data_IF_561210043571
#
_entry.id   IF_561210043571
#
_cell.length_a   1.000
_cell.length_b   1.000
_cell.length_c   1.000
_cell.angle_alpha   90.00
_cell.angle_beta   90.00
_cell.angle_gamma   90.00
#
_symmetry.space_group_name_H-M   'P 1'
#
loop_
_entity.id
_entity.type
_entity.pdbx_description
1 polymer ?
#
# COMPACT_ATOMS: atom_id res chain seq x y z
N UNK A 1 -28.87 -12.15 12.69
CA UNK A 1 -28.57 -13.75 13.41
C UNK A 1 -27.26 -13.96 12.10
N UNK A 2 -25.95 -13.21 12.55
CA UNK A 2 -24.56 -13.54 11.83
C UNK A 2 -24.07 -14.68 12.54
N UNK A 3 -23.94 -15.71 11.74
CA UNK A 3 -23.29 -16.95 11.63
C UNK A 3 -21.55 -17.27 11.28
N UNK A 4 -21.22 -17.36 12.31
CA UNK A 4 -19.72 -16.63 12.12
C UNK A 4 -19.07 -18.03 10.95
N UNK A 5 -19.44 -17.65 9.95
CA UNK A 5 -18.87 -18.07 8.84
C UNK A 5 -17.57 -18.71 8.53
N UNK A 6 -16.43 -17.90 9.38
CA UNK A 6 -15.00 -18.77 8.94
C UNK A 6 -15.35 -20.48 10.11
N UNK A 7 -15.86 -20.76 10.80
CA UNK A 7 -15.70 -21.75 11.40
C UNK A 7 -16.50 -23.00 10.73
N UNK A 8 -17.40 -22.66 9.18
CA UNK A 8 -18.08 -23.61 8.66
C UNK A 8 -16.45 -23.86 7.55
N UNK A 9 -15.63 -22.84 7.11
CA UNK A 9 -14.88 -23.08 6.18
C UNK A 9 -13.53 -24.20 6.78
N UNK A 10 -13.96 -23.97 8.02
CA UNK A 10 -13.03 -25.02 8.83
C UNK A 10 -13.12 -26.35 9.50
N UNK A 11 -14.66 -26.50 9.59
CA UNK A 11 -15.48 -27.87 9.66
C UNK A 11 -14.87 -28.34 8.67
N UNK A 12 -15.75 -27.69 6.98
CA UNK A 12 -15.57 -28.52 6.13
C UNK A 12 -14.03 -29.12 5.53
N UNK A 13 -13.27 -28.15 5.75
CA UNK A 13 -11.88 -28.48 5.53
C UNK A 13 -11.32 -29.79 6.29
N UNK A 14 -12.20 -29.78 7.77
CA UNK A 14 -11.11 -30.80 8.82
C UNK A 14 -12.43 -32.39 8.16
N UNK A 15 -13.37 -32.06 7.41
CA UNK A 15 -14.16 -32.93 7.08
C UNK A 15 -13.58 -33.47 5.87
N UNK A 16 -13.24 -33.03 5.05
CA UNK A 16 -12.52 -33.18 3.60
C UNK A 16 -11.33 -33.70 3.78
N UNK A 17 -10.68 -33.63 5.04
CA UNK A 17 -8.81 -34.32 5.53
C UNK A 17 -9.62 -35.72 5.73
N UNK A 18 -10.17 -35.92 6.91
CA UNK A 18 -10.93 -36.83 7.24
C UNK A 18 -11.56 -38.10 6.36
N UNK A 19 -11.95 -37.30 5.03
CA UNK A 19 -12.27 -38.07 4.15
C UNK A 19 -11.31 -38.96 3.14
N UNK A 20 -10.19 -38.10 3.06
CA UNK A 20 -9.07 -38.48 2.13
C UNK A 20 -8.30 -39.06 3.01
N UNK A 21 -8.46 -39.59 4.63
CA UNK A 21 -8.04 -40.18 5.40
C UNK A 21 -8.44 -41.80 5.24
N UNK A 22 -9.93 -41.87 5.06
CA UNK A 22 -10.89 -42.79 4.85
C UNK A 22 -10.64 -43.78 3.46
N UNK A 23 -10.45 -42.71 2.51
CA UNK A 23 -9.84 -43.02 1.45
C UNK A 23 -8.80 -43.86 1.03
N UNK A 24 -7.39 -43.23 1.95
CA UNK A 24 -5.99 -44.03 2.19
C UNK A 24 -6.02 -44.90 3.07
N UNK A 25 -7.06 -45.19 4.00
CA UNK A 25 -7.37 -46.61 4.58
C UNK A 25 -8.44 -47.66 3.91
N UNK A 26 -9.14 -47.24 3.20
CA UNK A 26 -9.44 -48.18 1.96
C UNK A 26 -8.42 -48.56 0.60
N UNK A 27 -7.87 -47.83 0.58
CA UNK A 27 -6.50 -48.43 -0.50
C UNK A 27 -5.53 -49.51 0.31
N UNK A 28 -5.54 -49.31 1.58
CA UNK A 28 -4.61 -50.35 2.38
C UNK A 28 -5.44 -51.24 2.40
N UNK A 29 -6.85 -51.72 2.70
CA UNK A 29 -7.71 -52.71 2.90
C UNK A 29 -8.05 -53.09 1.54
N UNK A 30 -7.55 -52.70 -0.06
CA UNK A 30 -7.66 -52.75 -0.69
C UNK A 30 -6.46 -54.01 -1.49
N UNK A 31 -5.45 -53.90 -0.89
CA UNK A 31 -3.78 -54.52 -1.46
C UNK A 31 -3.81 -55.28 -0.18
N UNK A 32 -4.89 -55.50 0.90
CA UNK A 32 -4.39 -56.80 1.74
C UNK A 32 -6.21 -57.79 1.40
N UNK A 33 -6.83 -57.07 0.70
CA UNK A 33 -7.76 -57.79 -0.24
C UNK A 33 -7.04 -58.87 -1.28
N UNK A 34 -6.34 -57.72 -1.90
CA UNK A 34 -5.23 -58.57 -3.26
C UNK A 34 -4.45 -59.41 -2.98
N UNK A 35 -3.55 -59.45 -1.60
CA UNK A 35 -2.99 -60.83 -1.34
C UNK A 35 -3.69 -61.76 -0.89
N UNK A 36 -4.98 -61.76 -0.30
CA UNK A 36 -6.32 -62.47 -0.18
C UNK A 36 -6.79 -63.43 -1.33
N UNK A 37 -6.82 -62.68 -2.25
CA UNK A 37 -7.10 -63.22 -3.47
C UNK A 37 -6.02 -64.30 -4.08
N UNK A 38 -4.73 -63.73 -4.19
CA UNK A 38 -3.97 -64.42 -4.31
C UNK A 38 -3.52 -65.82 -3.65
N UNK A 39 -3.56 -65.74 -2.41
CA UNK A 39 -3.67 -67.02 -1.09
C UNK A 39 -4.53 -68.18 -1.61
N UNK A 40 -5.47 -67.47 -2.06
CA UNK A 40 -6.84 -68.45 -1.91
C UNK A 40 -7.07 -68.66 -3.58
N UNK A 41 -6.29 -68.20 -4.44
CA UNK A 41 -6.20 -68.71 -5.65
C UNK A 41 -5.08 -69.83 -5.86
N UNK A 42 -3.84 -69.45 -5.16
CA UNK A 42 -3.31 -70.92 -5.00
C UNK A 42 -3.34 -72.04 -4.25
N UNK A 43 -3.96 -71.66 -3.13
CA UNK A 43 -5.07 -72.95 -2.29
C UNK A 43 -5.84 -73.92 -3.27
N UNK A 44 -6.89 -72.43 -4.13
CA UNK A 44 -8.27 -73.62 -5.05
C UNK A 44 -6.93 -74.59 -6.23
N UNK A 45 -5.76 -73.92 -6.48
CA UNK A 45 -5.14 -75.11 -7.66
C UNK A 45 -4.40 -76.14 -7.03
N UNK A 46 -4.23 -76.39 -5.46
CA UNK A 46 -3.91 -77.20 -4.74
C UNK A 46 -4.64 -78.16 -4.29
N UNK A 47 -5.94 -77.91 -3.61
CA UNK A 47 -6.64 -78.87 -3.17
C UNK A 47 -8.34 -79.00 -4.04
N UNK A 48 -8.79 -77.87 -4.98
CA UNK A 48 -9.74 -78.27 -5.72
C UNK A 48 -11.19 -78.41 -4.89
N UNK A 49 -11.03 -78.46 -3.38
CA UNK A 49 -12.22 -78.40 -2.67
C UNK A 49 -13.23 -77.29 -2.50
N UNK A 50 -14.50 -77.62 -1.74
CA UNK A 50 -15.34 -76.99 -1.84
C UNK A 50 -15.37 -75.78 -0.83
N UNK A 51 -14.19 -75.99 0.21
CA UNK A 51 -13.77 -74.87 1.01
C UNK A 51 -12.78 -73.91 0.19
N UNK A 52 -11.99 -74.53 -0.51
CA UNK A 52 -11.31 -73.90 -1.25
C UNK A 52 -11.95 -72.37 -2.29
N UNK A 53 -13.20 -73.13 -3.20
CA UNK A 53 -13.63 -72.68 -4.01
C UNK A 53 -14.67 -71.34 -3.61
N UNK A 54 -15.00 -72.03 -2.08
CA UNK A 54 -15.94 -70.42 -1.16
C UNK A 54 -14.82 -70.25 -0.80
N UNK A 55 -13.71 -70.25 0.09
CA UNK A 55 -12.79 -68.61 0.28
C UNK A 55 -12.13 -68.06 -0.78
N UNK A 56 -12.40 -68.22 -1.97
CA UNK A 56 -11.96 -67.81 -3.13
C UNK A 56 -12.88 -66.52 -3.78
N UNK A 57 -14.20 -67.10 -4.04
CA UNK A 57 -15.06 -66.00 -4.08
C UNK A 57 -15.39 -65.29 -2.89
N UNK A 58 -15.53 -65.92 -1.53
CA UNK A 58 -15.19 -64.47 -0.59
C UNK A 58 -14.45 -63.77 -0.33
N UNK A 59 -13.04 -63.82 -1.22
CA UNK A 59 -11.68 -63.27 -0.86
C UNK A 59 -12.03 -62.23 -2.50
N UNK A 60 -12.70 -63.11 -3.64
CA UNK A 60 -12.88 -61.68 -4.84
C UNK A 60 -14.23 -60.72 -4.48
N UNK A 61 -14.96 -61.46 -3.89
CA UNK A 61 -16.33 -60.52 -3.64
C UNK A 61 -15.70 -59.60 -2.50
N UNK A 62 -15.03 -59.63 -1.42
CA UNK A 62 -14.49 -58.44 -1.13
C UNK A 62 -13.32 -57.46 -1.22
N UNK A 63 -12.41 -58.00 -2.42
CA UNK A 63 -11.84 -56.95 -3.23
C UNK A 63 -12.41 -56.52 -3.94
N UNK A 64 -13.92 -56.78 -4.91
CA UNK A 64 -14.85 -56.07 -5.85
C UNK A 64 -15.03 -55.26 -4.57
N UNK A 65 -15.68 -55.56 -3.71
CA UNK A 65 -16.37 -54.44 -3.17
C UNK A 65 -15.17 -53.46 -2.27
N UNK A 66 -14.15 -53.84 -2.30
CA UNK A 66 -12.77 -52.66 -1.62
C UNK A 66 -12.89 -51.63 -3.11
N UNK A 67 -12.31 -52.55 -4.12
CA UNK A 67 -12.29 -51.78 -5.53
C UNK A 67 -13.34 -50.52 -5.52
N UNK A 68 -14.96 -50.95 -5.69
CA UNK A 68 -15.92 -50.43 -5.28
C UNK A 68 -16.12 -49.17 -4.37
N UNK A 69 -15.81 -49.06 -3.53
CA UNK A 69 -15.38 -48.18 -2.07
C UNK A 69 -14.67 -47.43 -2.91
N UNK A 70 -13.11 -47.29 -3.04
CA UNK A 70 -12.31 -46.51 -3.53
C UNK A 70 -12.83 -45.68 -4.77
N UNK A 71 -13.21 -46.02 -5.97
CA UNK A 71 -13.97 -45.78 -6.86
C UNK A 71 -14.83 -44.55 -6.21
N UNK A 72 -16.20 -45.29 -5.78
CA UNK A 72 -16.82 -44.21 -4.79
C UNK A 72 -16.57 -42.90 -4.44
N UNK A 73 -15.23 -43.40 -3.77
CA UNK A 73 -14.40 -41.86 -2.80
C UNK A 73 -14.09 -41.41 -3.84
N UNK A 74 -13.47 -41.98 -5.15
CA UNK A 74 -12.85 -40.99 -6.00
C UNK A 74 -13.93 -40.13 -6.78
N UNK A 75 -14.87 -40.63 -7.59
CA UNK A 75 -15.60 -40.26 -8.44
C UNK A 75 -16.54 -39.32 -7.75
N UNK A 76 -16.64 -40.18 -6.36
CA UNK A 76 -18.20 -38.86 -5.48
C UNK A 76 -17.96 -38.03 -4.93
N UNK A 77 -17.52 -39.07 -3.41
CA UNK A 77 -17.31 -38.02 -2.34
C UNK A 77 -16.22 -37.17 -1.69
N UNK A 78 -15.06 -37.57 -2.61
CA UNK A 78 -13.89 -37.00 -2.65
C UNK A 78 -14.27 -35.31 -3.28
N UNK A 79 -14.61 -35.74 -4.61
CA UNK A 79 -14.75 -34.19 -5.23
C UNK A 79 -16.72 -33.39 -4.54
N UNK A 80 -17.35 -33.89 -4.32
CA UNK A 80 -18.62 -32.95 -3.33
C UNK A 80 -18.19 -32.33 -2.47
N UNK A 81 -17.20 -33.10 -1.73
CA UNK A 81 -16.59 -32.25 -0.52
C UNK A 81 -15.77 -31.24 -0.92
N UNK A 82 -14.66 -31.14 -1.93
CA UNK A 82 -14.03 -30.21 -2.35
C UNK A 82 -14.96 -29.08 -3.22
N UNK A 83 -16.21 -29.37 -3.71
CA UNK A 83 -16.48 -28.70 -4.06
C UNK A 83 -17.54 -27.46 -2.67
N UNK A 84 -17.82 -28.25 -2.11
CA UNK A 84 -18.58 -28.16 -0.72
C UNK A 84 -17.30 -26.56 0.06
N UNK A 85 -16.20 -27.10 0.32
CA UNK A 85 -15.35 -26.06 1.12
C UNK A 85 -15.06 -24.98 -0.15
N UNK A 86 -14.96 -25.22 -1.36
CA UNK A 86 -14.96 -23.76 -2.43
C UNK A 86 -16.27 -23.26 -2.28
N UNK A 87 -17.07 -23.62 -2.31
CA UNK A 87 -18.67 -23.00 -2.35
C UNK A 87 -18.62 -21.73 -0.54
N UNK A 88 -17.89 -22.76 0.15
CA UNK A 88 -18.28 -22.12 1.98
C UNK A 88 -17.37 -21.11 1.76
N UNK A 89 -16.16 -21.48 0.84
CA UNK A 89 -15.03 -19.99 0.91
C UNK A 89 -15.54 -18.82 0.22
N UNK A 90 -15.94 -19.25 -1.23
CA UNK A 90 -16.34 -18.10 -1.94
C UNK A 90 -17.73 -17.51 -1.14
N UNK A 91 -18.36 -17.72 -0.34
CA UNK A 91 -19.39 -17.48 0.66
C UNK A 91 -18.81 -16.37 1.51
N UNK A 92 -17.58 -16.90 2.34
CA UNK A 92 -17.13 -16.49 3.14
C UNK A 92 -16.37 -15.05 3.16
N UNK A 93 -15.44 -14.96 1.74
CA UNK A 93 -14.80 -14.04 0.68
C UNK A 93 -16.15 -12.81 0.47
N UNK A 94 -17.65 -13.84 0.20
CA UNK A 94 -18.09 -12.72 -0.53
C UNK A 94 -18.91 -11.96 1.10
N UNK A 95 -19.29 -12.82 2.06
CA UNK A 95 -19.40 -12.20 3.14
C UNK A 95 -18.62 -10.95 3.69
N UNK A 96 -17.18 -10.79 3.44
CA UNK A 96 -16.23 -10.25 3.93
C UNK A 96 -16.16 -8.76 3.15
N UNK A 97 -16.75 -8.97 1.53
CA UNK A 97 -16.67 -8.00 0.54
C UNK A 97 -17.87 -7.35 1.21
N UNK A 98 -19.02 -7.79 1.18
CA UNK A 98 -20.33 -7.00 1.84
C UNK A 98 -20.41 -6.30 3.43
N UNK A 99 -19.18 -6.87 4.10
CA UNK A 99 -19.21 -5.89 5.64
C UNK A 99 -18.47 -4.81 4.76
N UNK A 100 -16.99 -4.70 3.80
CA UNK A 100 -16.95 -4.03 4.28
C UNK A 100 -17.60 -2.65 3.37
N UNK A 101 -18.23 -3.10 2.15
CA UNK A 101 -18.89 -2.11 1.49
C UNK A 101 -19.81 -1.83 2.19
N UNK A 102 -20.55 -1.81 3.17
CA UNK A 102 -21.66 -1.11 4.12
C UNK A 102 -20.78 -0.86 4.80
N UNK A 103 -19.38 -0.78 5.96
CA UNK A 103 -18.81 0.03 6.47
C UNK A 103 -18.68 1.29 6.00
N UNK A 104 -18.35 1.30 4.47
CA UNK A 104 -17.30 2.37 3.65
C UNK A 104 -18.63 2.79 2.98
N UNK A 105 -20.03 2.85 2.86
CA UNK A 105 -20.90 3.08 2.35
C UNK A 105 -21.83 3.82 3.65
N UNK A 106 -21.69 3.28 4.65
CA UNK A 106 -21.93 4.26 6.31
C UNK A 106 -21.64 5.22 6.69
N UNK A 107 -19.89 5.14 6.43
CA UNK A 107 -19.09 6.28 6.25
C UNK A 107 -19.43 7.38 5.77
N UNK A 108 -19.60 7.05 3.98
CA UNK A 108 -19.42 8.07 2.91
C UNK A 108 -20.80 8.77 3.44
N UNK A 109 -21.92 7.97 3.38
CA UNK A 109 -23.12 8.51 3.92
C UNK A 109 -23.18 9.93 5.37
N UNK A 110 -21.67 9.22 6.11
CA UNK A 110 -22.08 10.02 7.75
C UNK A 110 -21.07 11.64 7.04
N UNK A 111 -20.23 11.22 6.33
CA UNK A 111 -19.22 12.16 5.13
C UNK A 111 -20.28 13.77 4.69
N UNK A 112 -21.44 12.74 3.82
CA UNK A 112 -22.04 13.36 3.30
C UNK A 112 -23.22 14.13 3.95
N UNK A 113 -23.64 13.68 5.38
CA UNK A 113 -24.40 14.52 6.38
C UNK A 113 -23.66 15.75 6.92
N UNK A 114 -22.35 15.29 7.48
CA UNK A 114 -21.52 16.34 7.92
C UNK A 114 -21.41 17.52 6.77
N UNK A 115 -21.06 16.95 5.67
CA UNK A 115 -20.92 18.31 4.70
C UNK A 115 -22.03 18.91 4.89
N UNK A 116 -23.39 18.49 4.57
CA UNK A 116 -24.62 18.82 4.67
C UNK A 116 -24.78 20.32 5.51
N UNK A 117 -24.71 19.37 7.17
CA UNK A 117 -24.84 20.51 8.20
C UNK A 117 -23.88 21.43 8.23
N UNK A 118 -22.72 20.95 8.02
CA UNK A 118 -21.38 22.21 7.72
C UNK A 118 -21.29 23.36 6.82
N UNK A 119 -21.97 22.98 5.28
CA UNK A 119 -21.38 23.74 4.32
C UNK A 119 -22.46 24.60 3.97
N UNK A 120 -23.39 24.94 4.55
CA UNK A 120 -24.12 25.96 5.10
C UNK A 120 -23.69 27.07 5.44
N UNK A 121 -23.26 26.84 7.26
CA UNK A 121 -22.70 27.81 7.63
C UNK A 121 -21.44 28.31 7.27
N UNK A 122 -20.69 27.50 6.70
CA UNK A 122 -19.25 27.74 6.24
C UNK A 122 -19.51 28.56 5.18
N UNK A 123 -20.20 28.54 3.99
CA UNK A 123 -20.93 29.66 3.31
C UNK A 123 -21.07 30.67 3.57
N UNK A 124 -22.05 30.96 4.54
CA UNK A 124 -22.83 31.96 5.39
C UNK A 124 -21.26 33.06 5.95
N UNK A 125 -20.63 32.06 6.45
CA UNK A 125 -19.45 32.87 7.09
C UNK A 125 -18.83 33.14 5.94
N UNK A 126 -18.78 32.85 5.27
CA UNK A 126 -17.45 32.97 3.97
C UNK A 126 -18.00 33.99 3.49
N UNK A 127 -19.39 34.24 3.18
CA UNK A 127 -20.29 35.28 2.72
C UNK A 127 -19.87 36.96 3.05
N UNK A 128 -20.11 36.62 4.42
CA UNK A 128 -20.00 37.30 5.12
C UNK A 128 -18.79 38.01 5.28
N UNK A 129 -17.75 37.24 5.26
CA UNK A 129 -16.09 37.53 5.74
C UNK A 129 -15.95 38.69 3.96
N UNK A 130 -16.78 38.18 2.69
CA UNK A 130 -16.61 38.47 1.67
C UNK A 130 -16.96 40.61 1.69
N UNK A 131 -18.14 39.93 2.24
CA UNK A 131 -18.91 41.62 2.19
C UNK A 131 -18.31 42.36 2.95
N UNK A 132 -18.23 42.36 3.93
CA UNK A 132 -16.75 42.82 5.18
C UNK A 132 -15.48 43.15 4.01
N UNK A 133 -15.09 42.67 3.68
CA UNK A 133 -13.90 42.74 2.69
C UNK A 133 -14.20 43.85 1.86
N UNK A 134 -15.45 43.55 1.07
CA UNK A 134 -15.88 44.24 0.11
C UNK A 134 -16.14 45.80 0.30
N UNK A 135 -17.07 45.83 1.58
CA UNK A 135 -17.66 46.78 2.14
C UNK A 135 -16.12 47.42 2.92
N UNK A 136 -15.28 47.17 3.36
CA UNK A 136 -13.80 47.82 3.87
C UNK A 136 -13.13 48.17 2.69
N UNK A 137 -12.50 47.56 1.48
CA UNK A 137 -12.25 47.69 0.36
C UNK A 137 -12.98 49.38 -0.31
N UNK A 138 -14.13 49.09 -0.32
CA UNK A 138 -14.67 50.82 -0.36
C UNK A 138 -14.48 51.59 0.06
N UNK A 139 -14.33 51.65 1.05
CA UNK A 139 -13.77 52.40 2.28
C UNK A 139 -12.51 53.27 2.53
N UNK A 140 -11.47 52.35 2.26
CA UNK A 140 -10.07 52.35 2.43
C UNK A 140 -10.24 53.19 0.72
N UNK A 141 -10.49 52.39 -0.39
CA UNK A 141 -10.26 53.15 -1.37
C UNK A 141 -11.19 55.04 -1.67
N UNK A 142 -12.55 55.03 -1.13
CA UNK A 142 -12.90 56.72 -0.84
C UNK A 142 -12.37 57.12 -0.25
N UNK A 143 -11.37 56.69 0.79
CA UNK A 143 -10.31 57.50 1.90
C UNK A 143 -8.73 57.75 0.88
N UNK A 144 -8.47 56.71 0.43
CA UNK A 144 -7.78 57.02 -0.51
C UNK A 144 -8.00 58.04 -1.95
N UNK A 145 -9.20 58.04 -2.24
CA UNK A 145 -9.39 59.43 -3.08
C UNK A 145 -9.27 60.93 -2.86
N UNK A 146 -9.66 60.91 -1.10
CA UNK A 146 -9.92 61.84 -0.80
C UNK A 146 -8.94 62.25 0.26
N UNK A 147 -7.39 62.37 0.37
CA UNK A 147 -6.27 62.44 1.66
C UNK A 147 -6.28 62.94 2.08
N UNK A 148 -6.34 63.28 3.31
CA UNK A 148 -6.28 64.73 4.46
C UNK A 148 -4.61 64.91 3.66
N UNK A 149 -3.89 66.37 3.74
CA UNK A 149 -2.67 66.31 3.37
C UNK A 149 -1.72 66.23 4.47
N UNK A 150 -0.49 65.12 3.72
CA UNK A 150 0.42 64.56 4.03
C UNK A 150 0.05 63.39 5.39
N UNK A 151 -1.75 62.62 4.93
CA UNK A 151 -1.61 61.61 5.20
C UNK A 151 -0.96 60.16 4.15
N UNK A 152 -0.53 59.18 4.90
CA UNK A 152 -0.17 58.33 4.18
C UNK A 152 -1.55 56.97 3.67
N UNK A 153 -1.53 56.85 2.67
CA UNK A 153 -2.36 56.11 1.63
C UNK A 153 -2.85 54.97 2.65
N UNK A 154 -4.18 54.33 2.83
CA UNK A 154 -4.23 53.20 3.57
C UNK A 154 -3.96 52.07 3.01
N UNK A 155 -3.66 51.02 3.21
CA UNK A 155 -3.69 49.43 2.63
C UNK A 155 -4.72 48.96 2.12
N UNK A 156 -4.51 47.82 1.48
CA UNK A 156 -5.62 47.28 1.16
C UNK A 156 -6.14 46.43 2.45
N UNK A 157 -7.01 46.14 2.99
CA UNK A 157 -7.58 45.73 3.94
C UNK A 157 -7.12 43.88 3.73
N UNK A 158 -6.78 43.49 2.84
CA UNK A 158 -6.58 41.91 2.62
C UNK A 158 -4.74 41.77 2.79
N UNK A 159 -4.56 42.55 2.20
CA UNK A 159 -2.61 43.35 2.78
C UNK A 159 -2.05 42.64 3.59
N UNK A 160 -2.49 43.04 4.89
CA UNK A 160 -2.16 42.82 6.05
C UNK A 160 -2.05 40.68 6.59
N UNK A 161 -3.16 40.72 5.94
CA UNK A 161 -3.46 39.30 5.90
C UNK A 161 -1.97 38.04 4.98
N UNK A 162 -2.68 38.81 4.06
CA UNK A 162 -1.52 38.06 3.06
C UNK A 162 0.04 38.36 3.03
N UNK A 163 0.34 39.56 3.37
CA UNK A 163 1.91 39.61 4.06
C UNK A 163 2.06 38.98 5.10
N UNK A 164 1.75 38.11 5.94
CA UNK A 164 2.30 37.65 6.79
C UNK A 164 3.04 36.67 6.11
N UNK A 165 4.01 35.86 6.98
CA UNK A 165 5.15 34.98 6.72
C UNK A 165 4.00 33.88 6.87
N UNK A 166 4.12 33.34 5.85
CA UNK A 166 3.64 31.70 5.88
C UNK A 166 3.28 30.93 7.12
N UNK A 167 2.24 30.90 7.67
CA UNK A 167 1.95 29.87 8.67
C UNK A 167 2.75 28.42 8.21
N UNK A 168 3.17 28.47 10.25
CA UNK A 168 4.01 27.14 10.23
C UNK A 168 3.51 25.76 9.33
N UNK A 169 4.61 25.45 8.31
CA UNK A 169 4.38 24.37 7.74
C UNK A 169 3.82 22.98 8.77
N UNK A 170 2.34 22.45 7.97
CA UNK A 170 2.07 21.58 8.69
C UNK A 170 2.78 20.01 8.22
N UNK A 171 3.25 19.51 8.67
CA UNK A 171 4.58 18.13 8.79
C UNK A 171 3.39 17.21 8.64
N UNK A 172 3.06 16.32 7.48
CA UNK A 172 2.56 14.81 7.46
C UNK A 172 3.02 14.10 7.74
N UNK A 173 4.41 13.57 7.43
CA UNK A 173 5.18 12.77 7.98
C UNK A 173 6.85 13.46 7.52
N UNK A 174 7.30 12.88 8.98
CA UNK A 174 8.83 13.15 8.73
C UNK A 174 9.72 11.83 8.81
N UNK A 175 10.35 11.07 7.94
CA UNK A 175 11.14 10.31 8.27
C UNK A 175 12.94 10.63 7.50
N UNK A 176 13.62 9.80 7.54
CA UNK A 176 15.07 9.67 7.17
C UNK A 176 15.37 9.09 5.18
N UNK A 177 15.48 10.06 4.80
CA UNK A 177 16.27 8.94 3.41
C UNK A 177 17.69 9.65 3.25
N UNK A 178 18.29 8.72 2.84
CA UNK A 178 19.79 8.95 2.32
C UNK A 178 19.39 9.34 0.84
N UNK A 179 19.73 11.13 0.60
CA UNK A 179 19.89 11.80 -0.67
C UNK A 179 21.28 11.53 -1.05
N UNK A 180 21.07 11.80 -2.62
CA UNK A 180 22.35 12.73 -3.64
C UNK A 180 22.21 13.70 -3.21
N UNK A 181 23.65 14.83 -2.96
CA UNK A 181 23.58 16.41 -3.11
C UNK A 181 24.44 16.70 -3.83
N UNK A 182 24.39 17.79 -4.72
CA UNK A 182 25.66 18.84 -5.19
C UNK A 182 26.99 19.25 -4.40
N UNK A 183 27.68 18.64 -4.47
CA UNK A 183 28.83 19.37 -3.59
C UNK A 183 29.00 20.77 -3.58
N UNK A 184 28.82 21.16 -4.83
CA UNK A 184 29.43 22.42 -5.07
C UNK A 184 28.00 23.24 -4.17
N UNK A 185 26.80 23.04 -4.40
CA UNK A 185 25.69 24.23 -4.44
C UNK A 185 25.16 23.31 -2.83
N UNK A 186 24.74 22.83 -2.47
CA UNK A 186 23.76 21.30 -1.49
C UNK A 186 22.62 21.40 -1.97
N UNK A 187 22.42 21.28 -3.38
CA UNK A 187 21.15 21.02 -3.66
C UNK A 187 21.07 19.88 -3.78
N UNK A 188 19.73 19.01 -3.22
CA UNK A 188 19.43 17.77 -3.38
C UNK A 188 19.30 17.09 -5.36
N UNK A 189 19.64 16.25 -5.51
CA UNK A 189 20.11 15.58 -7.06
C UNK A 189 18.38 15.23 -7.12
N UNK A 190 17.52 15.86 -8.53
CA UNK A 190 16.23 15.28 -8.51
C UNK A 190 16.17 13.82 -9.01
N UNK A 191 15.19 12.83 -8.34
CA UNK A 191 15.01 11.39 -8.23
C UNK A 191 15.30 11.20 -10.21
N UNK A 192 14.54 12.25 -10.93
CA UNK A 192 14.78 11.68 -12.32
C UNK A 192 16.37 11.57 -13.15
N UNK A 193 17.38 12.50 -12.23
CA UNK A 193 18.56 12.10 -12.50
C UNK A 193 19.69 11.23 -11.61
N UNK A 194 18.97 10.63 -10.68
CA UNK A 194 19.87 9.42 -9.91
C UNK A 194 20.38 8.66 -10.59
N UNK A 195 19.53 7.94 -11.80
CA UNK A 195 20.23 6.91 -13.10
C UNK A 195 21.59 7.35 -13.82
N UNK A 196 21.75 8.80 -13.51
CA UNK A 196 22.83 9.47 -14.06
C UNK A 196 23.96 9.64 -13.21
N UNK A 197 23.97 8.70 -12.11
CA UNK A 197 25.24 9.48 -11.20
C UNK A 197 26.13 7.99 -11.26
N UNK A 198 27.60 8.08 -11.30
CA UNK A 198 28.51 7.26 -11.15
C UNK A 198 28.50 7.59 -10.34
N UNK A 199 28.62 6.06 -8.98
CA UNK A 199 29.33 6.03 -7.91
C UNK A 199 30.98 5.57 -7.59
N UNK A 200 31.53 6.44 -7.14
CA UNK A 200 33.02 6.43 -6.99
C UNK A 200 33.27 5.83 -5.55
N UNK A 201 32.44 5.58 -4.77
CA UNK A 201 32.40 4.89 -3.85
C UNK A 201 31.01 4.98 -3.06
N UNK A 202 30.94 4.73 -1.12
CA UNK A 202 30.07 4.40 -0.84
C UNK A 202 28.71 5.52 -0.80
N UNK A 203 29.64 6.79 -0.60
CA UNK A 203 29.11 8.22 -0.38
C UNK A 203 29.19 9.64 -1.30
N UNK A 204 30.52 8.68 -2.08
CA UNK A 204 30.87 9.84 -3.54
C UNK A 204 30.37 9.31 -4.79
N UNK A 205 29.92 10.49 -5.37
CA UNK A 205 29.59 9.89 -7.25
C UNK A 205 30.20 10.97 -8.13
N UNK A 206 30.37 10.79 -8.87
CA UNK A 206 29.83 11.92 -10.15
C UNK A 206 28.66 11.78 -11.44
N UNK A 207 27.71 13.00 -11.49
CA UNK A 207 26.54 13.48 -11.98
C UNK A 207 27.15 14.06 -13.04
N UNK A 208 26.44 13.46 -14.60
CA UNK A 208 26.83 14.20 -15.77
C UNK A 208 25.81 15.13 -15.67
N UNK A 209 25.84 16.26 -16.01
CA UNK A 209 25.11 17.65 -15.82
C UNK A 209 24.51 17.86 -17.06
N UNK A 210 24.92 17.36 -18.11
CA UNK A 210 24.74 17.20 -19.63
C UNK A 210 23.49 16.27 -19.88
N UNK A 211 22.73 16.33 -21.57
CA UNK A 211 21.84 15.10 -22.28
C UNK A 211 23.01 14.05 -22.27
N UNK A 212 22.57 13.26 -22.47
CA UNK A 212 23.13 11.85 -22.00
C UNK A 212 24.13 11.37 -23.40
N UNK A 213 25.37 11.24 -23.26
CA UNK A 213 25.90 10.67 -25.05
C UNK A 213 25.77 9.50 -25.32
N UNK A 214 25.76 9.45 -26.11
CA UNK A 214 25.51 8.15 -27.07
C UNK A 214 27.06 6.93 -26.19
N UNK A 215 26.97 5.71 -25.84
CA UNK A 215 27.82 5.05 -25.50
C UNK A 215 29.25 4.82 -26.68
N UNK A 216 29.77 6.39 -26.31
CA UNK A 216 31.08 6.41 -27.24
C UNK A 216 31.94 7.72 -26.80
N UNK A 217 31.28 8.66 -26.26
CA UNK A 217 32.39 9.83 -26.01
C UNK A 217 33.04 9.76 -24.71
N UNK A 218 34.33 9.33 -24.71
CA UNK A 218 35.41 9.47 -23.13
C UNK A 218 35.69 10.77 -23.62
N UNK A 219 35.87 11.81 -23.06
CA UNK A 219 36.45 12.99 -22.50
C UNK A 219 35.51 14.33 -22.86
N UNK A 220 34.69 14.37 -21.76
CA UNK A 220 34.92 15.97 -21.51
C UNK A 220 34.53 15.75 -19.98
N UNK A 221 35.39 15.47 -18.89
CA UNK A 221 35.02 15.51 -17.57
C UNK A 221 35.00 16.63 -16.66
N UNK A 222 34.99 18.06 -17.72
CA UNK A 222 34.11 19.20 -17.50
C UNK A 222 32.48 19.72 -17.41
N UNK A 223 31.97 18.21 -17.78
CA UNK A 223 30.57 18.12 -17.48
C UNK A 223 30.03 17.60 -16.25
N UNK A 224 30.81 16.67 -15.51
CA UNK A 224 30.76 16.18 -14.42
C UNK A 224 30.53 17.42 -12.67
N UNK A 225 29.62 16.81 -12.26
CA UNK A 225 29.66 17.61 -10.99
C UNK A 225 29.36 16.46 -9.89
N UNK A 226 30.56 16.99 -8.68
CA UNK A 226 30.51 16.22 -7.75
C UNK A 226 29.47 15.81 -7.07
N UNK A 227 28.95 14.48 -6.08
CA UNK A 227 27.57 14.73 -5.71
C UNK A 227 28.23 13.68 -4.12
N UNK A 228 27.74 13.71 -3.29
CA UNK A 228 27.36 13.41 -1.65
C UNK A 228 26.40 12.76 -1.65
N UNK A 229 26.40 11.67 -0.75
CA UNK A 229 25.19 11.09 -0.28
C UNK A 229 25.43 11.46 0.97
N UNK A 230 24.12 11.98 1.34
CA UNK A 230 23.83 13.02 3.16
C UNK A 230 22.47 12.25 3.57
N UNK A 231 22.43 12.14 4.65
CA UNK A 231 21.28 11.64 5.26
C UNK A 231 19.97 13.32 5.21
N UNK A 232 18.73 13.01 4.57
CA UNK A 232 18.24 13.97 4.23
C UNK A 232 16.58 13.47 5.47
N UNK A 233 16.63 14.40 5.95
CA UNK A 233 14.77 14.18 6.82
C UNK A 233 13.88 14.64 5.72
N UNK A 234 13.21 13.67 4.91
CA UNK A 234 11.79 13.64 4.14
C UNK A 234 10.90 14.36 5.16
N UNK A 235 10.28 15.40 4.37
CA UNK A 235 9.18 15.83 5.29
C UNK A 235 8.11 15.92 3.72
N UNK A 236 6.97 15.02 4.23
CA UNK A 236 5.79 15.09 3.19
C UNK A 236 4.55 16.33 4.14
N UNK A 237 5.08 17.78 3.68
CA UNK A 237 4.29 19.17 3.82
C UNK A 237 3.29 19.12 2.91
N UNK A 238 2.12 19.47 3.50
CA UNK A 238 0.90 20.22 3.03
C UNK A 238 1.36 21.43 2.56
N UNK A 239 1.23 21.59 1.01
CA UNK A 239 1.82 23.12 0.25
C UNK A 239 0.71 23.70 0.56
N UNK A 240 1.22 24.85 1.54
CA UNK A 240 -0.06 25.87 1.63
C UNK A 240 0.27 26.56 0.22
N UNK A 241 -0.84 26.91 -0.03
CA UNK A 241 -0.84 27.61 -1.29
C UNK A 241 -0.28 29.17 -0.60
N UNK A 242 1.07 29.30 -1.31
CA UNK A 242 0.86 31.05 -1.30
C UNK A 242 -0.43 31.52 -0.72
N UNK A 243 -0.36 32.04 0.35
CA UNK A 243 -1.64 32.87 0.04
C UNK A 243 -1.48 34.15 -0.63
N UNK A 244 -0.26 34.32 -0.50
CA UNK A 244 0.16 35.49 -1.93
C UNK A 244 -0.15 34.62 -3.17
N UNK A 245 -0.08 33.98 -3.40
CA UNK A 245 -0.27 33.62 -4.85
C UNK A 245 -2.12 33.19 -4.96
N UNK A 246 -2.94 33.16 -4.43
CA UNK A 246 -4.43 33.04 -4.47
C UNK A 246 -5.05 33.91 -4.80
N UNK A 247 -5.90 33.54 -5.06
CA UNK A 247 -7.65 34.65 -5.76
C UNK A 247 -7.78 35.34 -4.35
N UNK A 248 -7.95 36.81 -4.50
CA UNK A 248 -8.23 37.54 -3.84
C UNK A 248 -9.72 36.85 -2.76
N UNK A 249 -9.94 37.40 -1.50
CA UNK A 249 -11.25 36.65 -0.87
C UNK A 249 -12.04 36.87 -1.40
N UNK A 250 -12.36 38.71 -2.08
CA UNK A 250 -13.23 39.22 -2.55
C UNK A 250 -13.61 38.36 -3.77
N UNK A 251 -13.00 37.84 -4.50
CA UNK A 251 -13.16 37.44 -5.92
C UNK A 251 -12.98 35.98 -6.02
N UNK A 252 -13.42 35.12 -4.74
CA UNK A 252 -13.41 33.78 -5.03
C UNK A 252 -14.69 33.68 -5.27
N UNK A 253 -15.00 33.01 -6.18
CA UNK A 253 -16.76 32.64 -6.65
C UNK A 253 -16.57 30.95 -5.98
N UNK A 254 -17.68 30.85 -5.19
CA UNK A 254 -18.01 29.45 -4.43
C UNK A 254 -18.33 28.11 -5.12
N UNK A 255 -18.73 29.37 -6.23
CA UNK A 255 -19.98 28.21 -7.21
C UNK A 255 -20.43 27.02 -6.74
N UNK A 256 -21.08 25.34 -7.35
CA UNK A 256 -21.64 24.89 -6.60
C UNK A 256 -20.36 24.36 -6.14
N UNK A 257 -20.88 23.44 -5.21
CA UNK A 257 -19.04 22.64 -4.77
C UNK A 257 -18.37 21.40 -6.02
N UNK A 258 -18.04 22.10 -6.74
CA UNK A 258 -17.12 21.36 -7.88
C UNK A 258 -15.61 21.76 -7.19
N UNK A 259 -15.63 20.12 -6.44
CA UNK A 259 -13.86 20.27 -6.17
C UNK A 259 -13.02 20.28 -7.04
N UNK A 260 -11.86 20.87 -6.66
CA UNK A 260 -10.41 20.44 -7.16
C UNK A 260 -9.77 21.89 -6.46
N UNK A 261 -9.72 21.88 -5.58
CA UNK A 261 -8.23 22.50 -4.67
C UNK A 261 -7.67 21.43 -4.20
N UNK A 262 -7.76 20.18 -4.65
CA UNK A 262 -6.69 19.06 -4.52
C UNK A 262 -5.18 20.12 -3.60
N UNK A 263 -5.05 20.03 -2.29
CA UNK A 263 -3.66 20.34 -1.53
C UNK A 263 -2.66 19.26 -2.04
N UNK A 264 -1.63 19.38 -2.94
CA UNK A 264 -0.97 18.15 -3.32
C UNK A 264 -0.13 18.44 -2.07
N UNK A 265 0.33 17.59 -1.32
CA UNK A 265 1.62 17.33 -0.60
C UNK A 265 2.75 17.33 -1.36
N UNK A 266 3.63 18.68 -0.83
CA UNK A 266 4.83 18.10 -1.54
C UNK A 266 6.05 17.71 -0.96
N UNK A 267 6.66 17.18 -0.77
CA UNK A 267 7.99 16.41 -0.22
C UNK A 267 8.99 17.52 -0.41
N UNK A 268 9.72 18.12 0.89
CA UNK A 268 10.83 18.52 1.36
C UNK A 268 11.94 17.52 1.85
N UNK A 269 12.98 17.93 1.14
CA UNK A 269 14.25 17.62 2.25
C UNK A 269 14.76 17.84 2.46
N UNK A 270 15.04 17.96 4.33
CA UNK A 270 16.04 18.97 4.80
C UNK A 270 17.33 18.13 5.35
N UNK A 271 18.87 18.26 4.65
CA UNK A 271 19.52 18.00 5.35
C UNK A 271 19.52 18.09 6.57
N UNK A 272 20.25 16.70 7.27
CA UNK A 272 19.93 17.26 9.00
C UNK A 272 21.27 17.53 9.25
N UNK A 273 21.27 19.02 9.86
CA UNK A 273 22.06 20.14 10.23
C UNK A 273 23.69 19.74 10.48
N UNK A 274 24.49 20.32 9.80
CA UNK A 274 26.12 20.08 9.68
C UNK A 274 26.80 21.05 10.36
N UNK A 275 26.01 21.12 11.62
CA UNK A 275 27.28 21.10 13.25
C UNK A 275 27.75 19.82 13.27
N UNK A 276 27.08 19.10 13.29
CA UNK A 276 27.91 17.38 12.85
C UNK A 276 28.57 16.97 11.39
N UNK A 277 28.58 18.41 10.67
CA UNK A 277 29.58 17.84 9.03
C UNK A 277 30.21 19.23 9.13
N UNK A 278 31.11 19.62 9.91
CA UNK A 278 32.31 20.12 9.99
C UNK A 278 33.43 18.72 10.29
N UNK A 279 33.16 17.81 8.93
CA UNK A 279 34.26 17.01 8.68
C UNK A 279 33.87 15.88 8.22
N UNK A 280 33.39 16.33 6.41
CA UNK A 280 33.49 15.49 5.35
C UNK A 280 35.28 15.08 5.54
N UNK A 281 35.96 14.91 5.96
CA UNK A 281 37.36 13.89 5.95
C UNK A 281 37.01 12.84 7.33
N UNK A 282 36.78 12.04 7.83
CA UNK A 282 37.54 11.28 8.44
C UNK A 282 36.51 9.81 8.66
N UNK A 283 36.65 8.89 8.45
CA UNK A 283 36.04 7.26 7.74
C UNK A 283 35.60 7.06 8.98
N UNK A 284 33.80 6.46 9.16
CA UNK A 284 33.61 5.83 10.19
C UNK A 284 33.96 4.14 9.78
N UNK A 285 34.66 3.84 10.19
CA UNK A 285 35.62 2.38 10.11
C UNK A 285 34.47 1.61 10.81
N UNK A 286 33.41 0.94 10.47
CA UNK A 286 33.25 -0.20 10.76
C UNK A 286 33.77 -1.18 11.30
N UNK A 287 34.72 -1.13 12.33
CA UNK A 287 35.18 -2.57 12.58
C UNK A 287 34.52 -3.68 13.13
N UNK A 288 33.81 -4.57 12.12
CA UNK A 288 33.26 -5.81 12.36
C UNK A 288 34.26 -6.55 12.63
N UNK A 289 33.94 -7.55 13.91
CA UNK A 289 33.96 -8.66 14.08
C UNK A 289 34.72 -9.73 13.04
N UNK A 290 35.80 -10.14 13.13
CA UNK A 290 36.58 -11.07 12.15
C UNK A 290 37.43 -11.80 13.52
N UNK A 291 36.77 -12.70 13.96
CA UNK A 291 37.84 -13.73 14.75
C UNK A 291 38.66 -14.24 14.51
N UNK A 292 39.90 -14.40 15.28
CA UNK A 292 40.72 -15.32 15.50
C UNK A 292 40.41 -16.36 16.20
N UNK A 293 40.23 -17.64 16.05
CA UNK A 293 40.52 -18.79 16.99
C UNK A 293 42.04 -19.01 16.88
N UNK A 294 42.77 -19.32 18.40
CA UNK A 294 43.57 -20.55 17.89
C UNK A 294 44.34 -20.13 19.60
#
# INVERSE_FOLDING_TARGET
>A
MTIDNPQIVVERKAALASLRERRAATEVELRAAEIAVANASEALAFSGDAKAIKAFNDASSNMAMQQARLVAFDEQVIPRAEAAVTEAQSAEAEAGRWRIYEEAKAAAEAAADDLRLSFGPLKDDLTRLQDVMRSAAALVERANDDLPFGAERLRDPEGSVRDQWPRGVHILSEDEEDRWVYKATGYIVPDSKLDRIEPRGPFDGLIYTGSRPRAASVRNLNNRSEVVKVRCRKREVLSQLRWVQGRRLAAIDLGPLTVEATLEPNIEYEPIDPASVVSALHPITERGDVGAAD
#
